data_IF_387802004926
#
_entry.id   IF_387802004926
#
_cell.length_a   1.000
_cell.length_b   1.000
_cell.length_c   1.000
_cell.angle_alpha   90.00
_cell.angle_beta   90.00
_cell.angle_gamma   90.00
#
_symmetry.space_group_name_H-M   'P 1'
#
loop_
_entity.id
_entity.type
_entity.pdbx_description
1 polymer ?
#
# COMPACT_ATOMS: atom_id res chain seq x y z
N UNK A 1 -21.40 -10.13 15.92
CA UNK A 1 -20.95 -8.80 15.43
C UNK A 1 -19.45 -8.90 14.93
N UNK A 2 -18.67 -8.10 16.32
CA UNK A 2 -17.54 -7.85 16.21
C UNK A 2 -16.33 -9.07 16.09
N UNK A 3 -16.75 -10.56 16.91
CA UNK A 3 -16.36 -11.59 16.44
C UNK A 3 -16.74 -12.62 15.06
N UNK A 4 -17.57 -12.10 14.44
CA UNK A 4 -18.04 -12.50 12.82
C UNK A 4 -17.48 -11.63 12.00
N UNK A 5 -17.10 -10.43 12.48
CA UNK A 5 -16.91 -9.25 11.14
C UNK A 5 -15.49 -8.53 11.95
N UNK A 6 -14.29 -8.60 12.34
CA UNK A 6 -13.48 -7.96 13.15
C UNK A 6 -13.12 -6.92 12.18
N UNK A 7 -13.15 -6.54 10.60
CA UNK A 7 -13.11 -5.69 9.65
C UNK A 7 -13.78 -4.60 9.78
N UNK A 8 -15.22 -4.25 10.53
CA UNK A 8 -15.48 -3.34 10.36
C UNK A 8 -15.41 -2.29 11.26
N UNK A 9 -16.09 -0.88 10.51
CA UNK A 9 -15.64 0.69 10.86
C UNK A 9 -16.14 1.04 11.96
N UNK A 10 -16.14 1.66 12.57
CA UNK A 10 -16.65 2.56 13.78
C UNK A 10 -17.97 2.68 13.10
N UNK A 11 -18.19 3.85 12.03
CA UNK A 11 -19.17 4.27 11.45
C UNK A 11 -20.02 2.80 11.02
N UNK A 12 -19.60 1.61 10.85
CA UNK A 12 -20.65 1.12 10.31
C UNK A 12 -21.10 0.14 11.50
N UNK A 13 -20.21 0.04 12.68
CA UNK A 13 -20.96 -0.74 13.72
C UNK A 13 -22.04 0.55 14.02
N UNK A 14 -21.81 1.73 14.12
CA UNK A 14 -22.81 2.64 14.67
C UNK A 14 -24.00 2.53 13.97
N UNK A 15 -23.84 2.55 12.59
CA UNK A 15 -25.19 2.11 11.04
C UNK A 15 -25.60 0.74 12.14
N UNK A 16 -25.25 0.06 12.25
CA UNK A 16 -25.61 -1.26 12.37
C UNK A 16 -26.27 -1.25 13.99
N UNK A 17 -25.52 -0.59 14.49
CA UNK A 17 -26.40 -0.10 16.58
C UNK A 17 -27.87 0.80 16.04
N UNK A 18 -27.98 1.60 15.48
CA UNK A 18 -29.38 2.19 14.62
C UNK A 18 -30.20 1.43 13.91
N UNK A 19 -29.82 0.43 12.96
CA UNK A 19 -31.02 -0.03 12.42
C UNK A 19 -31.66 -0.82 12.73
N UNK A 20 -30.76 -1.91 13.48
CA UNK A 20 -31.06 -3.13 14.16
C UNK A 20 -31.49 -3.03 15.77
N UNK A 21 -30.88 -2.03 16.45
CA UNK A 21 -30.97 -1.90 17.68
C UNK A 21 -31.97 -0.49 18.25
N UNK A 22 -32.29 0.07 17.03
CA UNK A 22 -32.98 1.57 17.35
C UNK A 22 -32.13 2.33 18.34
N UNK A 23 -30.90 2.23 18.08
CA UNK A 23 -29.77 2.92 19.48
C UNK A 23 -28.78 3.60 18.56
N UNK A 24 -29.31 4.72 18.19
CA UNK A 24 -28.19 5.46 17.61
C UNK A 24 -26.99 6.35 18.40
N UNK A 25 -25.84 5.64 18.23
CA UNK A 25 -24.68 6.06 19.08
C UNK A 25 -24.22 7.21 18.18
N UNK A 26 -22.70 8.00 18.82
CA UNK A 26 -21.92 8.73 17.91
C UNK A 26 -20.65 7.91 18.18
N UNK A 27 -20.16 8.21 16.79
CA UNK A 27 -18.59 7.78 16.74
C UNK A 27 -17.73 7.82 18.13
N UNK A 28 -17.29 9.17 17.96
CA UNK A 28 -16.70 9.32 19.58
C UNK A 28 -17.49 8.79 20.80
N UNK A 29 -18.49 8.15 21.44
CA UNK A 29 -19.43 7.69 22.26
C UNK A 29 -19.05 5.93 22.19
N UNK A 30 -19.16 5.53 20.50
CA UNK A 30 -19.09 4.28 20.67
C UNK A 30 -17.71 3.46 20.65
N UNK A 31 -16.61 4.81 20.44
CA UNK A 31 -15.20 4.64 20.63
C UNK A 31 -14.64 4.19 22.04
N UNK A 32 -15.20 5.38 22.68
CA UNK A 32 -15.22 5.58 24.32
C UNK A 32 -15.55 4.26 24.84
N UNK A 33 -16.93 3.15 24.76
CA UNK A 33 -17.07 2.38 25.27
C UNK A 33 -16.63 1.33 24.56
N UNK A 34 -16.36 1.14 23.23
CA UNK A 34 -15.20 0.02 23.00
C UNK A 34 -14.12 0.04 23.71
N UNK A 35 -13.79 0.87 24.12
CA UNK A 35 -12.31 1.28 24.70
C UNK A 35 -12.51 0.64 26.35
N UNK A 36 -13.53 1.27 26.47
CA UNK A 36 -13.94 0.67 28.30
C UNK A 36 -14.06 -0.85 28.42
N UNK A 37 -14.56 -1.61 26.81
CA UNK A 37 -15.11 -3.22 26.93
C UNK A 37 -13.41 -3.52 26.70
N UNK A 38 -12.18 -2.81 26.57
CA UNK A 38 -10.94 -3.34 26.69
C UNK A 38 -10.55 -3.32 25.23
N UNK A 39 -11.60 -3.40 24.02
CA UNK A 39 -11.13 -3.53 22.54
C UNK A 39 -10.54 -2.23 22.46
N UNK A 40 -9.29 -2.57 22.01
CA UNK A 40 -8.27 -1.27 21.14
C UNK A 40 -8.32 -2.07 19.90
N UNK A 41 -8.43 -0.72 18.83
CA UNK A 41 -8.74 -0.48 17.52
C UNK A 41 -6.58 -0.99 16.82
N UNK A 42 -6.71 -2.34 16.39
CA UNK A 42 -5.22 -2.91 15.84
C UNK A 42 -5.20 -2.91 14.76
N UNK A 43 -4.30 -2.23 13.61
CA UNK A 43 -4.10 -2.17 12.38
C UNK A 43 -4.29 -3.91 11.84
N UNK A 44 -5.19 -3.74 11.19
CA UNK A 44 -5.66 -5.23 10.66
C UNK A 44 -4.77 -4.92 9.26
N UNK A 45 -3.07 -5.58 9.39
CA UNK A 45 -2.82 -6.12 8.24
C UNK A 45 -3.12 -7.08 7.02
N UNK A 46 -3.74 -6.57 5.96
CA UNK A 46 -4.04 -7.14 4.58
C UNK A 46 -2.84 -7.90 4.00
N UNK A 47 -3.12 -9.28 4.99
CA UNK A 47 -2.36 -10.30 4.02
C UNK A 47 -2.47 -10.57 2.87
N UNK A 48 -1.85 -10.87 1.51
CA UNK A 48 -1.66 -10.81 0.24
C UNK A 48 -2.55 -12.56 0.37
N UNK A 49 -4.07 -12.56 -0.43
CA UNK A 49 -3.98 -13.87 -0.90
C UNK A 49 -3.35 -14.84 -1.04
N UNK A 50 -2.29 -14.67 -1.95
CA UNK A 50 -1.69 -14.99 -2.69
C UNK A 50 -0.36 -15.78 -1.75
N UNK A 51 -0.79 -15.04 -0.38
CA UNK A 51 0.97 -15.45 0.22
C UNK A 51 1.33 -16.95 0.34
N UNK A 52 2.21 -17.47 -0.22
CA UNK A 52 2.62 -19.15 0.20
C UNK A 52 3.92 -19.15 0.89
N UNK A 53 3.84 -19.56 2.03
CA UNK A 53 4.97 -19.70 2.99
C UNK A 53 5.84 -20.61 2.58
N UNK A 54 5.67 -21.70 2.22
CA UNK A 54 6.58 -22.88 1.15
C UNK A 54 7.44 -22.23 0.40
N UNK A 55 6.41 -22.12 -0.79
CA UNK A 55 7.46 -21.37 -2.14
C UNK A 55 8.23 -20.16 -1.33
N UNK A 56 7.80 -19.36 -0.45
CA UNK A 56 8.90 -18.25 -0.01
C UNK A 56 9.92 -18.99 0.83
N UNK A 57 9.89 -19.39 1.42
CA UNK A 57 10.93 -20.75 1.98
C UNK A 57 11.80 -21.04 1.10
N UNK A 58 11.56 -21.51 -0.31
CA UNK A 58 12.09 -22.32 -1.01
C UNK A 58 13.04 -21.34 -2.12
N UNK A 59 12.47 -20.56 -2.36
CA UNK A 59 12.85 -19.61 -3.03
C UNK A 59 13.98 -18.74 -2.11
N UNK A 60 14.29 -18.27 -0.80
CA UNK A 60 14.73 -17.59 -0.17
C UNK A 60 15.98 -18.55 -0.29
N UNK A 61 15.89 -19.70 0.15
CA UNK A 61 16.77 -20.98 -0.23
C UNK A 61 17.87 -20.88 -1.21
N UNK A 62 16.90 -21.33 -2.45
CA UNK A 62 17.85 -20.52 -3.55
C UNK A 62 17.93 -19.77 -3.90
N UNK A 63 17.85 -18.41 -3.61
CA UNK A 63 18.76 -17.39 -3.37
C UNK A 63 20.17 -16.97 -2.89
N UNK A 64 19.82 -17.25 -1.80
CA UNK A 64 21.22 -17.74 -1.01
C UNK A 64 22.15 -18.75 -1.21
N UNK A 65 21.92 -19.37 -1.72
CA UNK A 65 22.59 -20.72 -2.42
C UNK A 65 23.64 -20.40 -3.69
N UNK A 66 22.65 -19.25 -4.21
CA UNK A 66 23.05 -19.36 -5.74
C UNK A 66 23.61 -17.93 -6.33
N UNK A 67 23.01 -16.59 -4.75
CA UNK A 67 23.55 -15.65 -5.53
C UNK A 67 23.80 -14.76 -4.55
N UNK A 68 25.00 -13.86 -4.52
CA UNK A 68 25.21 -12.77 -3.57
C UNK A 68 24.67 -11.58 -3.51
N UNK A 69 24.52 -10.51 -2.70
CA UNK A 69 23.96 -9.51 -2.38
C UNK A 69 24.10 -8.41 -3.82
N UNK A 70 25.74 -8.66 -3.78
CA UNK A 70 26.23 -7.54 -4.44
C UNK A 70 26.08 -7.89 -6.63
N UNK A 71 25.00 -9.00 -6.44
CA UNK A 71 24.85 -9.31 -7.37
C UNK A 71 23.65 -9.24 -8.20
N UNK A 72 23.11 -8.51 -7.47
CA UNK A 72 21.32 -8.29 -7.24
C UNK A 72 21.01 -6.99 -7.36
N UNK A 73 20.09 -6.75 -8.28
CA UNK A 73 19.68 -5.38 -8.98
C UNK A 73 18.05 -5.66 -8.52
N UNK A 74 17.69 -5.25 -7.73
CA UNK A 74 15.93 -4.56 -7.25
C UNK A 74 14.81 -4.11 -8.61
N UNK A 75 13.99 -4.10 -8.63
CA UNK A 75 13.16 -3.38 -9.25
C UNK A 75 11.93 -3.00 -8.51
N UNK A 76 11.36 -1.98 -8.66
CA UNK A 76 9.55 -1.90 -7.88
C UNK A 76 8.98 -0.93 -9.02
N UNK A 77 8.07 -0.83 -8.94
CA UNK A 77 7.29 0.24 -9.24
C UNK A 77 6.63 1.09 -8.53
N UNK A 78 7.28 2.51 -8.02
CA UNK A 78 6.32 3.74 -7.26
C UNK A 78 6.04 4.58 -7.70
N UNK A 79 4.43 4.93 -7.37
CA UNK A 79 3.66 6.04 -7.85
C UNK A 79 3.65 7.05 -6.84
N UNK A 80 3.77 8.63 -7.37
CA UNK A 80 3.65 9.33 -6.84
C UNK A 80 2.12 10.24 -7.68
N UNK A 81 1.23 10.39 -6.82
CA UNK A 81 0.28 11.30 -6.79
C UNK A 81 0.53 12.93 -6.04
N UNK A 82 0.61 13.85 -7.27
CA UNK A 82 0.88 15.45 -6.73
C UNK A 82 -0.68 15.69 -5.67
N UNK A 83 -1.25 14.80 -5.45
CA UNK A 83 -2.50 15.07 -3.90
C UNK A 83 -1.69 15.07 -2.94
N UNK A 84 -0.36 14.25 -2.76
CA UNK A 84 0.38 13.84 -1.78
C UNK A 84 0.72 15.21 -0.77
N UNK A 85 0.85 16.64 -1.28
CA UNK A 85 1.51 17.75 -1.30
C UNK A 85 0.53 19.09 -0.54
N UNK A 86 -1.23 18.26 -0.20
CA UNK A 86 -2.62 19.13 0.11
C UNK A 86 -2.77 18.95 1.47
N UNK A 87 -2.59 19.70 2.50
CA UNK A 87 -2.98 19.77 3.82
C UNK A 87 -4.21 18.50 3.76
N UNK A 88 -3.12 17.97 5.28
CA UNK A 88 -4.81 16.61 5.09
C UNK A 88 -5.91 17.06 6.02
N UNK A 89 -6.36 18.58 5.63
CA UNK A 89 -7.71 19.25 6.21
C UNK A 89 -7.99 20.11 5.38
N UNK A 90 -8.71 20.06 4.49
CA UNK A 90 -9.67 21.31 3.82
C UNK A 90 -11.35 21.37 4.16
N UNK A 91 -12.03 22.15 4.39
CA UNK A 91 -13.01 22.52 5.40
C UNK A 91 -13.47 22.85 3.51
N UNK A 92 -13.90 22.55 2.53
CA UNK A 92 -15.01 22.66 1.28
C UNK A 92 -15.15 21.92 0.36
N UNK A 93 -15.61 21.43 -0.31
CA UNK A 93 -16.46 20.54 -1.46
C UNK A 93 -15.55 20.90 -2.77
N UNK A 94 -14.11 21.15 -2.66
CA UNK A 94 -13.59 21.24 -3.61
C UNK A 94 -13.34 20.11 -4.63
N UNK A 95 -14.20 19.25 -5.40
CA UNK A 95 -13.03 18.62 -6.50
C UNK A 95 -12.04 18.49 -6.85
N UNK A 96 -10.75 18.27 -6.73
CA UNK A 96 -9.63 18.14 -6.75
C UNK A 96 -9.79 17.97 -8.01
N UNK A 97 -9.22 19.06 -9.10
CA UNK A 97 -9.05 18.21 -10.66
C UNK A 97 -7.57 17.03 -10.40
N UNK A 98 -7.87 16.08 -11.39
CA UNK A 98 -6.90 15.10 -11.17
C UNK A 98 -5.51 15.82 -11.57
N UNK A 99 -4.42 15.56 -10.32
CA UNK A 99 -2.99 16.01 -10.48
C UNK A 99 -2.60 15.34 -11.34
N UNK A 100 -1.50 15.53 -11.77
CA UNK A 100 -0.34 14.36 -12.46
C UNK A 100 0.13 13.40 -11.60
N UNK A 101 -0.30 12.20 -12.22
CA UNK A 101 0.48 10.83 -11.31
C UNK A 101 1.88 10.46 -12.04
N UNK A 102 2.71 10.54 -11.27
CA UNK A 102 4.31 10.25 -12.13
C UNK A 102 4.24 8.57 -11.42
N UNK A 103 5.12 8.05 -12.29
CA UNK A 103 4.82 6.21 -12.33
C UNK A 103 6.62 6.17 -12.29
N UNK A 104 7.46 5.60 -11.39
CA UNK A 104 8.52 6.09 -10.86
C UNK A 104 9.34 4.21 -10.57
N UNK A 105 9.99 3.70 -11.76
CA UNK A 105 10.93 2.65 -11.53
C UNK A 105 12.49 2.83 -11.11
N UNK A 106 12.68 2.41 -9.97
CA UNK A 106 13.84 2.72 -9.68
C UNK A 106 14.64 0.81 -9.77
N UNK A 107 16.26 1.36 -9.93
CA UNK A 107 16.65 0.26 -9.99
C UNK A 107 17.96 0.36 -8.64
N UNK A 108 18.03 -0.60 -7.88
CA UNK A 108 18.38 -0.59 -6.43
C UNK A 108 19.07 -1.66 -6.32
N UNK A 109 20.66 -1.62 -6.03
CA UNK A 109 21.89 -2.18 -5.56
C UNK A 109 22.15 -2.20 -4.11
N UNK A 110 23.19 -2.74 -3.50
CA UNK A 110 23.03 -2.62 -2.53
C UNK A 110 24.06 -1.30 -1.91
N UNK A 111 24.58 -0.76 -3.45
CA UNK A 111 25.24 0.43 -3.24
C UNK A 111 24.31 1.72 -3.25
N UNK A 112 23.10 1.51 -3.33
CA UNK A 112 22.11 2.40 -3.36
C UNK A 112 21.40 2.70 -4.64
N UNK A 113 21.23 3.46 -5.67
CA UNK A 113 20.09 3.54 -6.90
C UNK A 113 20.67 3.50 -8.08
N UNK A 114 20.97 2.32 -8.83
CA UNK A 114 21.41 2.11 -10.30
C UNK A 114 21.22 3.41 -11.34
N UNK A 115 19.79 3.41 -11.29
CA UNK A 115 19.06 3.98 -12.27
C UNK A 115 17.85 4.13 -11.34
N UNK A 116 17.19 5.95 -12.39
CA UNK A 116 15.66 5.87 -11.93
C UNK A 116 15.03 6.21 -13.18
N UNK A 117 13.87 6.49 -13.97
CA UNK A 117 13.40 6.92 -14.51
C UNK A 117 11.78 7.56 -14.24
N UNK A 118 11.15 8.55 -14.22
CA UNK A 118 10.21 9.45 -13.88
C UNK A 118 9.66 9.73 -15.46
N UNK A 119 8.46 8.85 -15.17
CA UNK A 119 7.64 9.00 -16.68
C UNK A 119 6.07 9.70 -15.39
N UNK A 120 5.72 10.48 -16.68
CA UNK A 120 4.67 11.29 -16.37
C UNK A 120 3.26 10.71 -17.02
N UNK A 121 2.54 10.32 -16.14
CA UNK A 121 1.38 9.77 -16.40
C UNK A 121 0.90 8.77 -16.45
N UNK A 122 -0.01 8.02 -15.64
CA UNK A 122 -0.95 7.07 -16.28
C UNK A 122 0.35 6.34 -15.26
N UNK A 123 -0.30 4.18 -14.84
CA UNK A 123 0.88 3.55 -14.22
C UNK A 123 1.31 3.28 -15.55
N UNK A 124 3.06 2.32 -15.15
CA UNK A 124 3.45 1.92 -16.31
C UNK A 124 3.09 0.95 -16.65
N UNK A 125 2.96 0.28 -18.43
CA UNK A 125 2.62 -0.37 -18.72
C UNK A 125 3.72 -1.63 -18.55
N UNK A 126 3.88 -3.21 -19.35
CA UNK A 126 4.84 -3.99 -19.08
C UNK A 126 5.71 -4.02 -20.23
N UNK A 127 5.09 -2.93 -21.57
CA UNK A 127 6.22 -2.69 -22.31
C UNK A 127 7.29 -1.39 -22.16
N UNK A 128 6.49 -0.17 -21.17
CA UNK A 128 7.39 -0.04 -20.83
C UNK A 128 8.25 0.33 -19.58
N UNK A 129 8.00 -0.59 -19.26
CA UNK A 129 8.90 -1.69 -17.49
C UNK A 129 9.77 -2.28 -18.43
N UNK A 130 9.68 -2.82 -19.47
CA UNK A 130 10.53 -3.73 -20.28
C UNK A 130 12.02 -3.11 -20.80
N UNK A 131 11.28 -1.47 -21.10
CA UNK A 131 12.04 -0.68 -21.87
C UNK A 131 12.51 -0.28 -21.09
N UNK A 132 12.65 0.30 -20.09
CA UNK A 132 13.00 1.03 -18.48
C UNK A 132 14.21 -0.11 -18.79
N UNK A 133 13.71 -1.66 -18.48
CA UNK A 133 14.92 -2.46 -18.43
C UNK A 133 15.97 -2.28 -18.66
N UNK A 134 15.92 -2.54 -20.30
CA UNK A 134 16.55 -2.87 -21.59
C UNK A 134 17.41 -1.54 -21.64
N UNK A 135 16.63 -0.25 -21.65
CA UNK A 135 17.55 1.20 -21.81
C UNK A 135 18.35 1.63 -20.96
N UNK A 136 17.44 1.96 -19.66
CA UNK A 136 18.33 2.56 -18.19
C UNK A 136 19.04 1.10 -17.44
N UNK A 137 18.60 -0.17 -17.06
CA UNK A 137 19.02 -1.03 -16.55
C UNK A 137 20.36 -1.61 -17.06
N UNK A 138 20.07 -2.05 -18.04
CA UNK A 138 21.42 -2.68 -19.05
C UNK A 138 22.73 -1.99 -19.19
N UNK A 139 22.16 -0.65 -20.10
CA UNK A 139 23.07 0.64 -20.15
C UNK A 139 23.81 1.06 -19.33
N UNK A 140 23.62 0.64 -17.48
CA UNK A 140 23.98 1.39 -16.47
C UNK A 140 25.32 0.07 -16.14
N UNK A 141 25.53 -1.13 -16.63
CA UNK A 141 26.56 -2.06 -16.44
C UNK A 141 27.88 -1.67 -17.77
#
# INVERSE_FOLDING_TARGET
LLAENPSLLLNEIGKWLAIYHDQPISTPALYRNLRDFGLTYEHLKRIAAEQDDGFRADWLHNMIANYTAEQLVFLDESSKDDRTILPRHCWSHVRLNGGIRYSVPPALTIDGFLTVRGIEGSTIDGAEFYDFVVNDVESAF
#
